data_IF_328541419973
#
_entry.id   IF_328541419973
#
_cell.length_a   1.000
_cell.length_b   1.000
_cell.length_c   1.000
_cell.angle_alpha   90.00
_cell.angle_beta   90.00
_cell.angle_gamma   90.00
#
_symmetry.space_group_name_H-M   'P 1'
#
loop_
_entity.id
_entity.type
_entity.pdbx_description
1 polymer ?
#
# COMPACT_ATOMS: atom_id res chain seq x y z
N UNK A 1 -22.79 -9.34 -21.20
CA UNK A 1 -23.06 -8.81 -20.33
C UNK A 1 -22.88 -7.31 -20.63
N UNK A 2 -23.64 -6.07 -20.08
CA UNK A 2 -23.68 -4.62 -21.36
C UNK A 2 -22.49 -3.94 -20.02
N UNK A 3 -21.64 -3.49 -20.62
CA UNK A 3 -20.79 -2.12 -20.31
C UNK A 3 -21.45 -1.72 -18.53
N UNK A 4 -22.44 -1.65 -18.11
CA UNK A 4 -22.83 -0.84 -17.16
C UNK A 4 -23.12 -2.34 -16.25
N UNK A 5 -23.18 -3.53 -16.55
CA UNK A 5 -22.77 -4.45 -15.29
C UNK A 5 -21.21 -4.77 -14.85
N UNK A 6 -20.47 -4.37 -15.61
CA UNK A 6 -18.95 -4.38 -15.41
C UNK A 6 -18.77 -3.22 -14.67
N UNK A 7 -19.24 -1.96 -14.77
CA UNK A 7 -19.25 -0.82 -14.08
C UNK A 7 -19.57 -0.78 -12.43
N UNK A 8 -21.01 -1.33 -12.61
CA UNK A 8 -21.50 -1.92 -11.37
C UNK A 8 -20.13 -3.37 -10.50
N UNK A 9 -19.75 -3.82 -11.12
CA UNK A 9 -19.02 -5.15 -10.64
C UNK A 9 -17.84 -4.46 -10.09
N UNK A 10 -17.40 -3.43 -10.71
CA UNK A 10 -15.92 -2.54 -11.09
C UNK A 10 -16.33 -1.98 -9.47
N UNK A 11 -17.80 -0.89 -9.28
CA UNK A 11 -17.95 -0.08 -8.29
C UNK A 11 -17.85 -1.03 -7.32
N UNK A 12 -18.98 -2.18 -7.24
CA UNK A 12 -19.23 -2.86 -5.95
C UNK A 12 -17.77 -3.31 -5.28
N UNK A 13 -17.05 -4.08 -5.92
CA UNK A 13 -15.26 -4.91 -5.93
C UNK A 13 -14.40 -3.37 -5.03
N UNK A 14 -14.14 -2.54 -5.90
CA UNK A 14 -13.53 -1.32 -5.20
C UNK A 14 -13.86 -0.54 -3.88
N UNK A 15 -14.77 -0.82 -3.78
CA UNK A 15 -15.63 -0.44 -2.61
C UNK A 15 -15.62 -1.64 -1.44
N UNK A 16 -15.71 -2.86 -1.65
CA UNK A 16 -15.51 -3.47 -0.99
C UNK A 16 -13.79 -3.79 -0.61
N UNK A 17 -13.03 -3.54 -1.17
CA UNK A 17 -11.70 -3.78 -0.90
C UNK A 17 -11.42 -2.27 0.17
N UNK A 18 -12.04 -1.44 -0.50
CA UNK A 18 -11.45 0.04 0.36
C UNK A 18 -12.39 -0.14 1.88
N UNK A 19 -13.27 -0.49 2.09
CA UNK A 19 -14.34 -0.88 3.10
C UNK A 19 -13.40 -1.86 3.89
N UNK A 20 -12.80 -3.39 3.29
CA UNK A 20 -11.99 -3.93 3.74
C UNK A 20 -10.76 -3.45 4.25
N UNK A 21 -10.07 -2.25 3.72
CA UNK A 21 -8.76 -1.97 3.75
C UNK A 21 -9.07 -0.88 5.26
N UNK A 22 -9.98 -0.55 5.69
CA UNK A 22 -10.61 0.60 6.92
C UNK A 22 -11.27 -0.76 8.22
N UNK A 23 -11.89 -1.98 7.54
CA UNK A 23 -12.06 -2.35 8.72
C UNK A 23 -11.89 -3.56 8.20
N UNK A 24 -10.78 -4.32 8.40
CA UNK A 24 -10.78 -5.99 7.93
C UNK A 24 -11.22 -7.01 8.84
N UNK A 25 -11.87 -8.19 7.91
CA UNK A 25 -12.36 -8.67 8.78
C UNK A 25 -11.08 -9.72 9.21
N UNK A 26 -11.71 -10.22 10.61
CA UNK A 26 -10.59 -10.70 11.36
C UNK A 26 -10.88 -12.11 12.34
N UNK A 27 -12.10 -12.58 12.24
CA UNK A 27 -12.81 -13.22 12.86
C UNK A 27 -12.81 -14.74 12.32
N UNK A 28 -12.48 -14.95 11.02
CA UNK A 28 -12.98 -15.91 10.02
C UNK A 28 -11.74 -16.29 9.27
N UNK A 29 -10.98 -17.64 10.00
CA UNK A 29 -9.60 -17.81 9.62
C UNK A 29 -9.59 -17.96 8.08
N UNK A 30 -10.01 -18.23 7.20
CA UNK A 30 -9.52 -18.25 5.40
C UNK A 30 -9.68 -17.06 5.47
N UNK A 31 -10.58 -16.53 5.32
CA UNK A 31 -11.31 -15.01 5.06
C UNK A 31 -10.18 -13.74 5.88
N UNK A 32 -9.97 -13.97 6.73
CA UNK A 32 -8.93 -13.18 7.61
C UNK A 32 -7.21 -13.20 6.47
N UNK A 33 -7.28 -14.10 5.79
CA UNK A 33 -5.41 -14.02 5.30
C UNK A 33 -6.21 -13.24 3.83
N UNK A 34 -7.43 -13.75 3.32
CA UNK A 34 -8.05 -13.28 2.04
C UNK A 34 -7.78 -11.08 2.43
N UNK A 35 -8.28 -11.10 3.31
CA UNK A 35 -8.63 -9.32 4.13
C UNK A 35 -7.20 -9.04 4.44
N UNK A 36 -6.64 -9.51 4.88
CA UNK A 36 -5.14 -9.06 5.12
C UNK A 36 -4.63 -8.42 3.74
N UNK A 37 -4.46 -9.52 2.93
CA UNK A 37 -3.79 -9.08 1.75
C UNK A 37 -4.63 -8.32 0.40
N UNK A 38 -5.94 -8.25 1.13
CA UNK A 38 -6.72 -7.43 0.12
C UNK A 38 -6.60 -5.78 0.93
N UNK A 39 -6.58 -5.77 1.85
CA UNK A 39 -6.26 -4.53 3.08
C UNK A 39 -4.86 -3.98 2.75
N UNK A 40 -4.19 -5.10 2.98
CA UNK A 40 -2.34 -4.52 2.60
C UNK A 40 -2.32 -4.09 1.74
N UNK A 41 -2.66 -4.33 0.04
CA UNK A 41 -2.51 -3.94 -0.67
C UNK A 41 -2.83 -2.87 -1.39
N UNK A 42 -4.28 -2.84 -0.86
CA UNK A 42 -5.33 -1.67 -0.89
C UNK A 42 -4.70 -0.46 -0.22
N UNK A 43 -4.23 -0.53 0.77
CA UNK A 43 -3.48 0.56 1.96
C UNK A 43 -2.33 0.98 1.38
N UNK A 44 -1.48 0.03 0.98
CA UNK A 44 -0.31 0.41 0.28
C UNK A 44 -0.10 0.51 -0.85
N UNK A 45 -0.76 0.76 -1.98
CA UNK A 45 -0.87 1.34 -3.39
C UNK A 45 -2.22 1.97 -3.13
N UNK A 46 -3.01 2.64 -2.63
CA UNK A 46 -4.35 3.24 -2.50
C UNK A 46 -4.38 4.11 -3.75
N UNK A 47 -2.95 4.98 -4.41
CA UNK A 47 -2.99 5.66 -5.40
C UNK A 47 -2.83 4.92 -6.69
N UNK A 48 -2.09 3.95 -6.76
CA UNK A 48 -2.47 3.00 -8.07
C UNK A 48 -4.34 2.42 -8.31
N UNK A 49 -4.89 2.02 -7.26
CA UNK A 49 -5.61 1.48 -7.34
C UNK A 49 -7.09 2.97 -7.44
N UNK A 50 -6.68 4.11 -6.76
CA UNK A 50 -6.96 5.20 -7.61
C UNK A 50 -7.00 5.70 -9.21
N UNK A 51 -5.64 5.52 -9.03
CA UNK A 51 -5.94 5.53 -10.92
C UNK A 51 -5.83 4.49 -12.29
N UNK A 52 -6.21 3.08 -11.79
CA UNK A 52 -6.25 1.52 -12.22
C UNK A 52 -8.17 2.25 -12.26
N UNK A 53 -8.65 2.33 -11.27
CA UNK A 53 -10.01 2.85 -11.29
C UNK A 53 -10.47 3.94 -12.06
N UNK A 54 -10.08 5.01 -12.34
CA UNK A 54 -10.02 6.05 -13.08
C UNK A 54 -9.98 5.53 -14.57
N UNK A 55 -9.39 5.16 -14.67
CA UNK A 55 -8.82 4.85 -16.40
C UNK A 55 -9.96 3.45 -16.81
N UNK A 56 -10.24 2.27 -15.82
CA UNK A 56 -11.06 1.93 -16.27
C UNK A 56 -12.55 2.14 -16.03
N UNK A 57 -13.21 2.89 -15.17
CA UNK A 57 -14.52 3.41 -15.40
C UNK A 57 -14.73 4.78 -16.12
N UNK A 58 -13.54 5.06 -16.79
CA UNK A 58 -12.86 6.26 -18.20
C UNK A 58 -13.52 5.61 -19.44
N UNK A 59 -12.83 4.21 -19.49
CA UNK A 59 -13.05 3.00 -20.75
C UNK A 59 -14.34 2.84 -20.72
N UNK A 60 -14.88 2.36 -19.66
CA UNK A 60 -16.46 1.26 -19.27
C UNK A 60 -17.65 2.45 -19.47
N UNK A 61 -17.47 3.92 -19.38
CA UNK A 61 -18.44 5.24 -19.54
C UNK A 61 -18.25 5.86 -21.08
N UNK A 62 -16.74 5.29 -21.64
CA UNK A 62 -16.58 5.65 -23.11
C UNK A 62 -17.43 4.65 -24.07
N UNK A 63 -17.65 3.32 -23.10
CA UNK A 63 -18.24 2.26 -24.07
C UNK A 63 -19.80 2.27 -23.60
N UNK A 64 -20.15 3.46 -23.20
CA UNK A 64 -21.93 3.82 -23.09
C UNK A 64 -22.15 3.12 -21.75
N UNK A 65 -21.18 2.76 -20.34
CA UNK A 65 -21.62 2.18 -19.71
C UNK A 65 -22.35 2.94 -19.04
N UNK A 66 -23.14 4.07 -19.03
CA UNK A 66 -23.87 5.06 -18.89
C UNK A 66 -24.85 5.53 -19.75
N UNK A 67 -24.80 4.78 -21.04
CA UNK A 67 -25.67 4.97 -22.04
C UNK A 67 -27.32 4.77 -21.28
N UNK A 68 -28.43 4.91 -22.09
CA UNK A 68 -29.75 4.93 -21.60
C UNK A 68 -30.49 4.81 -20.72
N UNK A 69 -29.94 5.09 -19.36
CA UNK A 69 -30.30 5.66 -18.24
C UNK A 69 -30.26 4.39 -17.46
N UNK A 70 -29.35 3.32 -18.00
CA UNK A 70 -29.18 2.20 -17.12
C UNK A 70 -28.79 2.17 -15.35
N UNK A 71 -29.69 2.10 -14.68
CA UNK A 71 -30.04 1.82 -13.41
C UNK A 71 -28.34 1.11 -12.47
N UNK A 72 -27.87 0.08 -13.39
CA UNK A 72 -26.76 -0.40 -13.11
C UNK A 72 -25.24 0.20 -13.16
N UNK A 73 -25.48 1.17 -14.53
CA UNK A 73 -24.45 2.18 -14.21
C UNK A 73 -23.97 3.28 -13.29
N UNK A 74 -24.99 3.58 -13.38
CA UNK A 74 -25.01 4.63 -12.33
C UNK A 74 -24.77 4.20 -10.41
N UNK A 75 -25.36 3.33 -10.51
CA UNK A 75 -24.85 2.95 -9.13
C UNK A 75 -23.70 2.25 -9.15
N UNK A 76 -23.20 1.41 -10.13
CA UNK A 76 -21.57 1.17 -10.14
C UNK A 76 -20.53 2.76 -10.17
N UNK A 77 -20.95 3.57 -10.53
CA UNK A 77 -20.50 5.04 -10.55
C UNK A 77 -20.49 5.52 -8.87
N UNK A 78 -21.66 5.56 -8.90
CA UNK A 78 -22.03 5.76 -7.62
C UNK A 78 -21.09 5.16 -6.28
N UNK A 79 -20.54 4.12 -6.27
CA UNK A 79 -19.83 3.27 -5.34
C UNK A 79 -18.81 3.55 -5.76
N UNK A 80 -17.88 3.71 -6.72
CA UNK A 80 -16.83 4.22 -7.25
C UNK A 80 -16.42 5.48 -6.75
N UNK A 81 -17.23 6.62 -6.59
CA UNK A 81 -17.08 7.93 -6.24
C UNK A 81 -17.07 7.62 -4.40
N UNK A 82 -17.77 6.58 -4.04
CA UNK A 82 -17.60 6.32 -2.55
C UNK A 82 -16.13 5.33 -2.36
N UNK A 83 -15.35 5.00 -3.02
CA UNK A 83 -14.24 4.18 -2.84
C UNK A 83 -13.22 4.90 -3.04
N UNK A 84 -13.47 5.98 -4.19
CA UNK A 84 -12.49 6.79 -4.48
C UNK A 84 -11.80 7.62 -2.95
N UNK A 85 -13.13 8.18 -2.45
CA UNK A 85 -12.93 9.12 -0.93
C UNK A 85 -12.27 8.17 -0.49
N UNK A 86 -12.60 6.95 0.41
CA UNK A 86 -12.16 6.28 1.24
C UNK A 86 -10.57 5.89 0.81
N UNK A 87 -10.11 5.57 -0.57
CA UNK A 87 -8.99 5.61 -0.77
C UNK A 87 -7.73 7.14 -0.50
N UNK A 88 -8.44 7.93 -0.71
CA UNK A 88 -8.20 9.85 -0.16
C UNK A 88 -7.78 9.86 1.09
N UNK A 89 -8.70 9.38 1.73
CA UNK A 89 -9.07 9.04 3.04
C UNK A 89 -7.82 7.80 3.87
N UNK A 90 -7.22 7.17 3.29
CA UNK A 90 -6.38 6.02 3.64
C UNK A 90 -5.23 7.05 3.28
N UNK A 91 -5.15 7.60 1.98
CA UNK A 91 -4.04 8.23 1.72
C UNK A 91 -3.76 9.51 2.36
N UNK A 92 -4.47 9.92 2.80
CA UNK A 92 -4.15 11.29 3.84
C UNK A 92 -3.95 10.74 5.47
N UNK A 93 -4.53 9.81 5.91
CA UNK A 93 -3.98 9.03 7.16
C UNK A 93 -2.28 8.53 7.06
N UNK A 94 -2.09 7.79 6.03
CA UNK A 94 -0.80 7.78 6.03
C UNK A 94 0.26 8.71 6.23
N UNK A 95 -0.14 9.81 5.08
CA UNK A 95 0.79 11.14 5.08
C UNK A 95 0.82 11.89 6.97
N UNK A 96 -0.80 11.64 7.56
CA UNK A 96 -0.48 12.40 8.75
C UNK A 96 0.59 11.38 9.76
N UNK A 97 0.20 9.74 9.39
CA UNK A 97 0.99 9.33 10.27
C UNK A 97 2.72 9.23 10.45
N UNK A 98 3.15 9.26 8.86
CA UNK A 98 4.72 9.71 8.62
C UNK A 98 4.70 10.68 9.41
N UNK A 99 4.03 12.00 9.30
CA UNK A 99 4.01 13.45 9.43
C UNK A 99 4.53 12.88 11.18
N UNK A 100 3.89 12.35 11.79
CA UNK A 100 3.69 12.06 13.13
C UNK A 100 5.17 11.37 14.00
N UNK A 101 5.30 10.30 12.77
CA UNK A 101 6.46 9.65 13.33
C UNK A 101 7.98 10.24 13.12
N UNK A 102 8.08 11.29 11.57
CA UNK A 102 9.00 12.09 11.66
C UNK A 102 9.34 12.82 12.63
N UNK A 103 8.61 13.85 13.03
CA UNK A 103 8.18 14.53 14.39
C UNK A 103 8.83 14.16 15.89
N UNK A 104 7.93 12.51 16.14
CA UNK A 104 8.77 11.66 17.37
C UNK A 104 10.28 11.52 17.37
N UNK A 105 10.64 11.25 15.68
CA UNK A 105 11.85 11.17 15.54
C UNK A 105 13.05 11.99 15.86
N UNK A 106 12.65 13.41 15.07
CA UNK A 106 13.17 14.50 15.18
C UNK A 106 13.53 15.21 16.80
N UNK A 107 12.16 14.77 17.78
CA UNK A 107 12.20 14.67 19.10
C UNK A 107 13.22 14.30 19.92
N UNK A 108 13.49 12.71 19.23
CA UNK A 108 14.52 12.05 20.26
C UNK A 108 16.12 12.13 19.54
N UNK A 109 16.28 12.72 17.97
CA UNK A 109 16.89 12.83 18.11
C UNK A 109 18.50 13.70 17.78
N UNK A 110 17.24 15.36 18.44
CA UNK A 110 18.03 16.08 18.18
C UNK A 110 18.15 16.98 17.32
N UNK A 111 18.11 16.47 15.99
CA UNK A 111 17.56 16.91 14.66
C UNK A 111 16.48 16.31 13.83
N UNK A 112 16.04 17.06 12.68
CA UNK A 112 15.43 16.48 11.81
C UNK A 112 16.23 16.61 10.52
N UNK A 113 17.00 14.64 10.36
CA UNK A 113 17.32 14.82 9.10
C UNK A 113 16.33 15.22 7.89
N UNK A 114 16.33 16.52 6.99
CA UNK A 114 15.54 16.33 6.33
C UNK A 114 14.25 15.50 5.97
N UNK A 115 13.25 15.57 5.06
CA UNK A 115 12.23 15.10 4.78
C UNK A 115 13.49 14.16 2.87
N UNK A 116 13.02 13.06 3.20
CA UNK A 116 13.58 12.77 2.34
C UNK A 116 12.30 12.52 1.14
N UNK A 117 12.93 13.38 -0.13
CA UNK A 117 11.82 13.72 -0.81
C UNK A 117 11.96 12.47 -1.52
N UNK A 118 10.45 11.83 -1.72
CA UNK A 118 10.50 10.63 -2.35
C UNK A 118 9.96 11.34 -3.71
N UNK A 119 10.87 10.93 -5.25
CA UNK A 119 11.01 10.84 -6.30
C UNK A 119 9.44 10.56 -6.84
N UNK A 120 8.80 11.18 -7.73
CA UNK A 120 7.79 10.76 -8.90
C UNK A 120 8.03 9.42 -9.23
N UNK A 121 9.24 9.33 -9.94
CA UNK A 121 9.99 7.93 -10.55
C UNK A 121 9.84 7.19 -9.32
N UNK A 122 9.68 7.01 -7.66
CA UNK A 122 9.90 6.15 -7.18
C UNK A 122 8.32 5.71 -6.40
N UNK A 123 7.29 6.73 -6.86
CA UNK A 123 5.86 6.37 -6.41
C UNK A 123 5.34 5.15 -7.63
N UNK A 124 5.96 5.13 -8.83
CA UNK A 124 5.82 4.16 -9.67
C UNK A 124 6.53 3.08 -9.35
N UNK A 125 6.97 2.78 -8.28
CA UNK A 125 8.02 1.30 -8.49
C UNK A 125 7.42 0.91 -6.58
N UNK A 126 6.15 0.54 -6.38
CA UNK A 126 5.60 -0.05 -5.28
C UNK A 126 6.05 -1.06 -4.57
N UNK A 127 7.11 -1.67 -5.29
CA UNK A 127 8.09 -2.55 -4.90
C UNK A 127 9.27 -2.95 -4.41
N UNK A 128 9.65 -1.59 -4.27
CA UNK A 128 11.29 -1.36 -4.09
C UNK A 128 12.02 -0.98 -3.38
N UNK A 129 11.80 -2.83 -2.64
CA UNK A 129 12.43 -3.00 -1.26
C UNK A 129 13.93 -2.86 -1.25
N UNK A 130 14.85 -2.58 -1.99
CA UNK A 130 16.26 -2.03 -1.65
C UNK A 130 16.28 -0.14 -1.62
N UNK A 131 16.76 0.02 -0.49
CA UNK A 131 17.42 1.44 -0.33
C UNK A 131 18.62 2.08 -0.77
N UNK A 132 18.62 2.98 -1.33
CA UNK A 132 20.27 3.25 -1.68
C UNK A 132 21.38 3.47 -0.69
N UNK A 133 20.94 3.79 0.73
CA UNK A 133 21.77 3.94 1.39
C UNK A 133 22.11 2.78 2.20
N UNK A 134 21.45 1.53 2.21
CA UNK A 134 21.57 0.59 3.08
C UNK A 134 22.17 -0.56 2.22
N UNK A 135 23.20 -1.37 2.62
CA UNK A 135 23.84 -2.76 2.07
C UNK A 135 23.19 -3.71 3.19
N UNK A 136 23.83 -4.63 2.10
CA UNK A 136 23.51 -6.41 2.83
C UNK A 136 24.71 -7.20 2.57
N UNK A 137 24.66 -7.77 3.57
CA UNK A 137 25.99 -8.85 3.66
C UNK A 137 25.44 -10.16 4.54
N UNK A 138 25.86 -11.05 3.89
CA UNK A 138 25.49 -12.22 3.96
C UNK A 138 26.41 -12.96 4.93
N UNK A 139 26.52 -13.08 6.17
CA UNK A 139 27.65 -13.49 7.24
C UNK A 139 27.12 -14.51 8.12
N UNK A 140 28.17 -15.54 7.99
CA UNK A 140 27.83 -17.00 8.97
C UNK A 140 28.55 -16.70 10.37
N UNK A 141 27.34 -16.51 11.09
CA UNK A 141 27.08 -16.86 12.72
C UNK A 141 27.88 -17.50 13.73
N UNK A 142 27.18 -18.73 13.09
CA UNK A 142 27.19 -20.05 14.22
C UNK A 142 27.72 -21.70 13.20
N UNK A 143 28.29 -22.12 13.99
CA UNK A 143 27.96 -23.90 12.96
C UNK A 143 27.16 -24.90 14.16
N UNK A 144 26.20 -25.16 14.01
CA UNK A 144 25.21 -26.36 14.87
C UNK A 144 24.77 -27.34 14.08
N UNK A 145 25.12 -28.63 14.57
CA UNK A 145 24.50 -29.64 13.63
C UNK A 145 25.56 -30.04 12.72
N UNK A 146 26.45 -29.94 12.32
CA UNK A 146 27.28 -29.88 11.48
C UNK A 146 26.45 -28.52 10.14
N UNK A 147 25.35 -28.19 10.17
CA UNK A 147 25.06 -26.92 9.54
C UNK A 147 25.76 -25.46 9.95
N UNK A 148 25.54 -24.61 8.61
CA UNK A 148 26.18 -23.60 8.52
C UNK A 148 24.74 -22.60 8.52
N UNK A 149 24.94 -21.89 9.84
CA UNK A 149 24.02 -20.85 9.65
C UNK A 149 24.42 -19.22 9.38
N UNK A 150 23.77 -18.91 8.74
CA UNK A 150 24.43 -17.13 7.99
C UNK A 150 22.96 -16.28 8.60
N UNK A 151 23.09 -15.12 8.72
CA UNK A 151 22.55 -13.85 8.64
C UNK A 151 23.00 -12.93 7.48
N UNK A 152 21.21 -12.35 7.29
CA UNK A 152 21.81 -11.53 6.47
C UNK A 152 21.87 -9.96 7.12
N UNK A 153 22.53 -9.50 7.40
CA UNK A 153 23.30 -8.18 7.77
C UNK A 153 22.94 -7.06 7.65
N UNK A 154 21.45 -6.03 7.63
CA UNK A 154 21.57 -4.82 6.93
C UNK A 154 22.37 -3.69 7.59
N UNK A 155 23.26 -3.00 7.06
CA UNK A 155 22.73 -2.12 7.47
C UNK A 155 23.40 -0.38 6.87
N UNK A 156 23.71 0.75 7.62
CA UNK A 156 23.60 2.12 6.84
C UNK A 156 24.99 2.24 6.03
N UNK A 157 25.09 2.52 4.86
CA UNK A 157 26.51 2.48 4.19
C UNK A 157 27.37 3.32 4.77
N UNK A 158 27.28 4.43 5.37
CA UNK A 158 28.11 5.10 6.75
C UNK A 158 28.80 4.22 8.53
N UNK A 159 27.69 3.38 8.53
CA UNK A 159 28.19 2.75 9.28
C UNK A 159 28.35 3.55 10.90
N UNK A 160 27.62 4.10 11.29
CA UNK A 160 27.65 5.17 12.34
C UNK A 160 28.22 4.14 13.59
N UNK A 161 28.72 4.61 14.36
CA UNK A 161 29.61 3.71 15.64
C UNK A 161 28.43 3.82 16.55
N UNK A 162 28.18 2.74 17.46
CA UNK A 162 26.91 2.33 18.08
C UNK A 162 25.52 2.53 17.95
N UNK A 163 25.43 2.25 16.85
CA UNK A 163 24.20 1.92 16.30
C UNK A 163 23.41 0.74 16.61
N UNK A 164 22.10 0.43 16.87
CA UNK A 164 21.35 -0.10 17.64
C UNK A 164 21.03 -1.12 16.70
N UNK A 165 21.37 -2.60 17.09
CA UNK A 165 21.08 -3.44 16.34
C UNK A 165 19.55 -4.43 16.29
N UNK A 166 18.77 -4.45 15.83
CA UNK A 166 17.51 -5.18 15.92
C UNK A 166 17.94 -6.83 15.30
N UNK A 167 17.41 -7.99 15.66
CA UNK A 167 17.37 -8.98 15.13
C UNK A 167 16.12 -9.89 15.32
N UNK A 168 15.68 -10.42 14.35
CA UNK A 168 14.56 -10.97 13.18
C UNK A 168 15.16 -12.09 13.02
#
# INVERSE_FOLDING_TARGET
>A
MSAAWYLLGLGALSLLLSLNARFPVQRFGGLSLVSFFGGWLTTELALHHLMVQLGLAGVLIYLGALSDFSRPGYVGAFLLVISWAQLMRLHRRAALAEHALDSALATLRGESEGRVQVGFGEVWRPFSLRHRQVKVERRQYATHGGKRLHAHVYFREDRPKNAPVLVF
#
